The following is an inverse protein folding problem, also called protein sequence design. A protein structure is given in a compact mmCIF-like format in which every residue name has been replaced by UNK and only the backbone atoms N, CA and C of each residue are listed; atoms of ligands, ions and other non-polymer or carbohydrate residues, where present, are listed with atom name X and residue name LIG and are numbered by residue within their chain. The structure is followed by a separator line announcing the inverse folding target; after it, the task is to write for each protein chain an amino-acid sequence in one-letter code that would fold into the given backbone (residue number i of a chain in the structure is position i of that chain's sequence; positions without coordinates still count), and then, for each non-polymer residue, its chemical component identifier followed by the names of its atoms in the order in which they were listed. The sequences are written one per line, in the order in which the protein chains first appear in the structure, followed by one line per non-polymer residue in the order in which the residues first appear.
data_IF_471203264747
#
_entry.id   IF_471203264747
#
_cell.length_a   1.000
_cell.length_b   1.000
_cell.length_c   1.000
_cell.angle_alpha   90.00
_cell.angle_beta   90.00
_cell.angle_gamma   90.00
#
_symmetry.space_group_name_H-M   'P 1'
#
loop_
_entity.id
_entity.type
_entity.pdbx_description
1 polymer ?
#
# COMPACT_ATOMS: atom_id res chain seq x y z
N UNK A 1 6.80 17.62 -23.67
CA UNK A 1 6.51 16.33 -22.21
C UNK A 1 5.95 16.52 -21.70
N UNK A 2 5.31 15.58 -20.64
CA UNK A 2 4.02 16.23 -19.93
C UNK A 2 5.05 15.50 -18.71
N UNK A 3 5.25 16.44 -17.62
CA UNK A 3 6.16 16.27 -16.27
C UNK A 3 5.27 15.54 -15.06
N UNK A 4 5.25 14.99 -14.14
CA UNK A 4 4.48 14.88 -13.11
C UNK A 4 3.61 15.94 -12.28
N UNK A 5 4.05 17.51 -12.03
CA UNK A 5 3.39 18.21 -11.96
C UNK A 5 2.21 18.81 -12.70
N UNK A 6 2.32 18.47 -13.79
CA UNK A 6 1.15 18.80 -14.79
C UNK A 6 0.26 17.51 -14.43
N UNK A 7 0.92 16.56 -14.17
CA UNK A 7 -0.14 15.82 -14.20
C UNK A 7 -1.21 15.16 -12.73
N UNK A 8 -0.21 16.01 -11.80
CA UNK A 8 -0.84 16.04 -10.67
C UNK A 8 -2.15 17.11 -10.67
N UNK A 9 -1.57 18.64 -11.27
CA UNK A 9 -2.27 19.19 -11.67
C UNK A 9 -4.12 19.23 -12.24
N UNK A 10 -3.73 18.44 -12.84
CA UNK A 10 -5.03 17.84 -13.71
C UNK A 10 -5.81 16.63 -13.59
N UNK A 11 -5.09 15.78 -12.44
CA UNK A 11 -6.14 14.84 -11.70
C UNK A 11 -6.27 15.28 -9.84
N UNK A 12 -7.51 15.32 -10.07
CA UNK A 12 -8.81 15.21 -8.58
C UNK A 12 -8.56 14.43 -7.84
N UNK A 13 -7.56 14.42 -6.50
CA UNK A 13 -7.68 13.69 -5.47
C UNK A 13 -8.96 12.98 -5.75
N UNK A 14 -9.36 11.74 -5.86
CA UNK A 14 -10.80 10.94 -4.96
C UNK A 14 -11.23 11.25 -3.83
N UNK A 15 -12.31 11.59 -3.37
CA UNK A 15 -12.64 12.05 -2.14
C UNK A 15 -12.82 11.10 -1.34
N UNK A 16 -13.25 9.78 -1.64
CA UNK A 16 -13.32 8.25 -1.08
C UNK A 16 -12.20 7.84 -0.68
N UNK A 17 -11.14 8.15 -1.64
CA UNK A 17 -9.84 7.48 -1.47
C UNK A 17 -9.01 8.03 -0.68
N UNK A 18 -9.00 9.19 -0.57
CA UNK A 18 -8.63 10.04 0.80
C UNK A 18 -8.88 10.45 2.06
N UNK A 19 -10.08 9.67 2.56
CA UNK A 19 -10.26 9.72 3.58
C UNK A 19 -10.50 8.07 3.95
N UNK A 20 -9.71 7.09 3.28
CA UNK A 20 -9.67 5.53 3.46
C UNK A 20 -11.42 4.99 3.42
N UNK A 21 -12.55 5.61 2.55
CA UNK A 21 -13.52 4.56 2.99
C UNK A 21 -14.12 3.69 1.86
N UNK A 22 -12.64 3.43 1.09
CA UNK A 22 -13.24 2.71 -0.12
C UNK A 22 -12.42 1.30 0.44
N UNK A 23 -13.38 0.28 0.36
CA UNK A 23 -12.82 -1.13 0.10
C UNK A 23 -12.91 -1.66 -0.99
N UNK A 24 -11.67 -2.38 -1.64
CA UNK A 24 -11.96 -3.83 -2.78
C UNK A 24 -11.67 -4.52 -2.57
N UNK A 25 -10.97 -5.57 -1.22
CA UNK A 25 -10.44 -6.69 -0.62
C UNK A 25 -10.73 -7.94 -0.93
N UNK A 26 -12.04 -7.85 -1.63
CA UNK A 26 -12.42 -8.97 -2.43
C UNK A 26 -13.71 -8.71 -3.39
N UNK A 27 -14.20 -9.68 -3.82
CA UNK A 27 -14.92 -9.91 -4.79
C UNK A 27 -16.80 -9.67 -4.73
N UNK A 28 -17.06 -9.44 -3.24
CA UNK A 28 -18.03 -9.07 -2.69
C UNK A 28 -18.47 -7.27 -2.83
N UNK A 29 -17.58 -7.02 -2.80
CA UNK A 29 -16.97 -5.47 -3.07
C UNK A 29 -17.40 -5.04 -4.62
N UNK A 30 -16.55 -3.62 -4.63
CA UNK A 30 -16.27 -2.66 -3.96
C UNK A 30 -17.22 -1.92 -3.40
N UNK A 31 -17.13 -1.72 -1.82
CA UNK A 31 -17.62 -1.38 -0.62
C UNK A 31 -17.11 0.19 -0.84
N UNK A 32 -17.92 1.32 -0.87
CA UNK A 32 -17.79 3.20 -0.24
C UNK A 32 -18.82 3.12 1.00
N UNK A 33 -18.13 3.47 1.94
CA UNK A 33 -18.12 3.79 3.27
C UNK A 33 -18.48 5.30 3.41
N UNK A 34 -19.34 6.24 3.23
CA UNK A 34 -20.05 7.75 2.82
C UNK A 34 -21.08 8.03 3.60
N UNK A 35 -21.39 9.04 3.32
CA UNK A 35 -22.69 9.76 3.85
C UNK A 35 -22.48 10.62 5.69
N UNK A 36 -22.82 11.42 5.48
CA UNK A 36 -22.96 12.23 6.82
C UNK A 36 -22.59 11.85 7.98
N UNK A 37 -22.92 10.73 8.67
CA UNK A 37 -22.82 9.92 9.85
C UNK A 37 -22.08 8.34 9.28
N UNK A 38 -20.89 8.50 8.69
CA UNK A 38 -20.65 7.16 7.84
C UNK A 38 -19.85 6.03 8.96
N UNK A 39 -19.11 7.34 9.90
CA UNK A 39 -18.42 6.28 11.08
C UNK A 39 -19.04 5.64 11.90
N UNK A 40 -20.07 5.81 12.61
CA UNK A 40 -21.31 5.13 13.04
C UNK A 40 -22.14 4.33 12.55
N UNK A 41 -22.75 4.48 11.26
CA UNK A 41 -23.61 3.83 10.40
C UNK A 41 -22.78 3.58 9.15
N UNK A 42 -21.72 3.39 8.48
CA UNK A 42 -21.48 2.76 7.08
C UNK A 42 -20.59 1.27 7.40
N UNK A 43 -21.17 0.56 6.46
CA UNK A 43 -20.58 -1.32 6.84
C UNK A 43 -20.27 -1.42 5.31
N UNK A 44 -19.41 -2.18 5.24
CA UNK A 44 -19.37 -3.14 4.02
C UNK A 44 -20.07 -4.10 3.48
N UNK A 45 -20.24 -4.65 2.74
CA UNK A 45 -21.11 -6.20 2.99
C UNK A 45 -20.34 -7.29 3.90
N UNK A 46 -19.41 -7.20 3.99
CA UNK A 46 -19.47 -8.40 5.31
C UNK A 46 -19.49 -7.60 6.59
N UNK A 47 -19.95 -6.01 6.47
CA UNK A 47 -20.28 -5.83 7.95
C UNK A 47 -19.14 -4.77 8.52
N UNK A 48 -17.82 -4.93 7.51
CA UNK A 48 -16.61 -3.91 8.24
C UNK A 48 -16.78 -2.58 8.41
N UNK A 49 -16.60 -2.11 8.93
CA UNK A 49 -17.24 -0.26 9.84
C UNK A 49 -15.80 0.37 8.75
N UNK A 50 -16.53 1.45 8.89
CA UNK A 50 -15.26 2.68 7.96
C UNK A 50 -14.20 2.55 8.86
N UNK A 51 -14.07 2.44 10.11
CA UNK A 51 -12.67 2.28 11.03
C UNK A 51 -11.46 1.54 10.75
N UNK A 52 -12.84 0.08 10.56
CA UNK A 52 -11.78 -1.32 9.95
C UNK A 52 -11.22 -0.87 8.52
N UNK A 53 -12.03 -0.41 8.02
CA UNK A 53 -11.63 -0.48 6.72
C UNK A 53 -10.40 0.87 6.29
N UNK A 54 -10.34 1.61 6.71
CA UNK A 54 -9.26 2.78 7.07
C UNK A 54 -8.09 2.28 7.24
N UNK A 55 -8.22 1.58 8.69
CA UNK A 55 -6.76 0.73 9.17
C UNK A 55 -6.77 -0.31 8.58
N UNK A 56 -7.53 -0.91 7.64
CA UNK A 56 -6.61 -1.97 6.80
C UNK A 56 -5.83 -1.63 5.64
N UNK A 57 -6.47 -0.25 4.73
CA UNK A 57 -5.94 0.51 4.10
C UNK A 57 -4.51 1.15 4.63
N UNK A 58 -4.21 1.49 5.08
CA UNK A 58 -3.18 2.21 5.63
C UNK A 58 -2.33 0.45 6.15
N UNK A 59 -2.61 -0.02 7.02
CA UNK A 59 -1.91 -0.99 7.23
C UNK A 59 -1.26 -1.81 5.98
N UNK A 60 -1.81 -2.03 4.63
CA UNK A 60 -1.50 -2.38 3.41
C UNK A 60 -0.58 -1.40 2.85
N UNK A 61 -0.43 0.03 2.70
CA UNK A 61 0.54 0.72 2.78
C UNK A 61 1.62 0.73 3.99
N UNK A 62 1.49 0.28 4.75
CA UNK A 62 3.12 -0.15 5.80
C UNK A 62 3.48 -1.17 4.91
N UNK A 63 2.12 -2.18 4.96
CA UNK A 63 3.26 -3.19 4.28
C UNK A 63 4.02 -3.03 2.98
N UNK A 64 3.53 -3.01 2.21
CA UNK A 64 4.26 -2.55 0.76
C UNK A 64 5.87 -1.72 1.07
N UNK A 65 5.22 -0.62 2.19
CA UNK A 65 6.82 0.11 2.00
C UNK A 65 7.83 -1.25 2.69
N UNK A 66 7.64 -1.44 4.17
CA UNK A 66 8.05 -2.62 4.87
C UNK A 66 8.39 -4.01 3.56
N UNK A 67 7.87 -4.51 2.74
CA UNK A 67 8.08 -5.36 2.12
C UNK A 67 9.58 -4.43 1.30
N UNK A 68 9.49 -3.52 0.92
CA UNK A 68 10.66 -3.01 0.05
C UNK A 68 11.93 -3.22 0.62
N UNK A 69 11.81 -2.59 1.71
CA UNK A 69 12.92 -2.88 2.78
C UNK A 69 13.32 -4.15 2.35
N UNK A 70 12.46 -4.73 3.01
CA UNK A 70 12.75 -6.75 3.59
C UNK A 70 13.56 -6.83 2.04
N UNK A 71 13.21 -6.46 1.06
CA UNK A 71 13.78 -7.39 -0.60
C UNK A 71 15.36 -6.56 -0.57
N UNK A 72 15.23 -4.96 -0.64
CA UNK A 72 16.68 -4.55 -0.17
C UNK A 72 17.55 -5.63 0.71
N UNK A 73 16.96 -5.52 1.77
CA UNK A 73 17.97 -6.07 3.11
C UNK A 73 18.49 -7.48 2.07
N UNK A 74 17.43 -8.07 2.15
CA UNK A 74 17.44 -9.84 1.19
C UNK A 74 18.57 -9.97 0.75
N UNK A 75 18.44 -8.55 -0.67
CA UNK A 75 19.58 -8.55 -2.14
C UNK A 75 20.82 -8.56 -1.17
N UNK A 76 21.35 -7.83 -0.10
CA UNK A 76 22.39 -7.17 0.13
C UNK A 76 22.68 -8.42 1.08
N UNK A 77 21.96 -9.35 1.97
CA UNK A 77 22.19 -10.68 2.76
C UNK A 77 22.55 -11.46 1.53
N UNK A 78 21.99 -11.91 0.54
CA UNK A 78 22.54 -12.57 -0.53
C UNK A 78 24.06 -12.31 -1.39
N UNK A 79 24.26 -11.01 -1.65
CA UNK A 79 25.24 -10.64 -1.94
C UNK A 79 27.13 -10.78 -0.92
N UNK A 80 26.00 -10.51 0.10
CA UNK A 80 27.33 -10.95 1.14
C UNK A 80 27.55 -12.71 1.29
N UNK A 81 26.40 -13.81 0.97
CA UNK A 81 26.72 -14.38 1.26
C UNK A 81 27.35 -15.70 -0.18
N UNK A 82 27.05 -14.64 -1.19
CA UNK A 82 27.65 -15.11 -2.63
C UNK A 82 29.42 -14.54 -2.32
N UNK A 83 29.79 -13.34 -1.77
CA UNK A 83 31.00 -13.03 -1.42
C UNK A 83 31.52 -14.52 -0.72
N UNK A 84 31.18 -15.12 0.46
CA UNK A 84 31.66 -15.89 1.49
C UNK A 84 31.82 -16.94 0.67
N UNK A 85 31.16 -17.44 -0.19
CA UNK A 85 30.69 -18.81 -0.84
C UNK A 85 32.03 -18.86 -2.33
N UNK A 86 32.64 -17.39 -2.64
CA UNK A 86 33.33 -17.01 -3.97
C UNK A 86 32.71 -17.32 -5.08
N UNK A 87 31.77 -16.83 -4.88
CA UNK A 87 30.62 -16.86 -6.15
C UNK A 87 30.29 -15.41 -6.66
N UNK A 88 30.71 -14.32 -5.90
CA UNK A 88 30.68 -13.05 -5.91
C UNK A 88 32.38 -12.57 -6.28
N UNK A 89 32.99 -12.49 -7.45
CA UNK A 89 34.50 -12.20 -7.80
C UNK A 89 34.66 -10.64 -7.42
N UNK A 90 33.25 -9.95 -7.93
CA UNK A 90 34.07 -8.46 -7.81
C UNK A 90 34.02 -7.79 -6.72
N UNK A 91 33.31 -8.59 -5.55
CA UNK A 91 33.15 -8.10 -4.37
C UNK A 91 34.04 -8.58 -3.23
N UNK A 92 33.67 -7.98 -2.16
CA UNK A 92 35.05 -8.43 -0.70
C UNK A 92 34.24 -8.05 0.42
N UNK A 93 35.10 -8.59 0.90
CA UNK A 93 34.05 -7.69 2.74
C UNK A 93 35.05 -6.79 2.95
#
# INVERSE_FOLDING_TARGET
MVTCFERAEKLKPCPIGASGACCKACHMGPCRLVGKNAEEAARGVCGATLATVAARNLLRMIAAGSAAHSDHARGMAYTLLAVANGEAKDFRI
#
